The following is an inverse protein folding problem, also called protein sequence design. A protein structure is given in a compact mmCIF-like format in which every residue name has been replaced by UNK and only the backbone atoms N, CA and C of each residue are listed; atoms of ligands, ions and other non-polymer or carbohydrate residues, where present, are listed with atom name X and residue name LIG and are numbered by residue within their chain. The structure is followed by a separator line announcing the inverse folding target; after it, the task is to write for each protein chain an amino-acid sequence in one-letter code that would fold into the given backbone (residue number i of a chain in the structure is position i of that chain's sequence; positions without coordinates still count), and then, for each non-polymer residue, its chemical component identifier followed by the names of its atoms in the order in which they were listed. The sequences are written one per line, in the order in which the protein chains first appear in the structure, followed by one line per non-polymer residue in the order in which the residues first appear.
data_IF_437508051147
#
_entry.id   IF_437508051147
#
_cell.length_a   1.000
_cell.length_b   1.000
_cell.length_c   1.000
_cell.angle_alpha   90.00
_cell.angle_beta   90.00
_cell.angle_gamma   90.00
#
_symmetry.space_group_name_H-M   'P 1'
#
loop_
_entity.id
_entity.type
_entity.pdbx_description
1 polymer ?
#
# COMPACT_ATOMS: atom_id res chain seq x y z
N UNK A 1 -37.47 -31.60 11.58
CA UNK A 1 -36.87 -30.37 11.56
C UNK A 1 -35.07 -30.56 10.16
N UNK A 2 -35.41 -29.65 9.58
CA UNK A 2 -34.84 -29.12 8.05
C UNK A 2 -33.56 -28.65 9.32
N UNK A 3 -32.59 -29.67 8.90
CA UNK A 3 -30.67 -29.39 9.17
C UNK A 3 -30.66 -27.81 8.53
N UNK A 4 -30.56 -26.75 9.63
CA UNK A 4 -30.23 -25.52 8.80
C UNK A 4 -28.67 -25.74 7.90
N UNK A 5 -28.70 -25.80 7.26
CA UNK A 5 -27.50 -25.48 6.41
C UNK A 5 -26.47 -24.86 6.46
N UNK A 6 -25.13 -24.85 7.17
CA UNK A 6 -24.51 -23.44 7.30
C UNK A 6 -23.28 -23.16 6.38
N UNK A 7 -22.68 -21.91 6.05
CA UNK A 7 -21.59 -22.37 5.05
C UNK A 7 -20.39 -21.45 6.07
N UNK A 8 -19.24 -21.13 5.75
CA UNK A 8 -18.17 -20.39 5.95
C UNK A 8 -17.67 -19.50 4.89
N UNK A 9 -17.29 -18.21 5.37
CA UNK A 9 -16.94 -16.97 4.41
C UNK A 9 -15.80 -16.38 5.34
N UNK A 10 -14.63 -16.19 4.77
CA UNK A 10 -13.66 -15.32 4.90
C UNK A 10 -13.75 -13.86 5.30
N UNK A 11 -14.15 -13.01 6.59
CA UNK A 11 -14.04 -11.68 6.25
C UNK A 11 -12.43 -11.36 6.78
N UNK A 12 -12.20 -10.40 6.53
CA UNK A 12 -11.05 -9.50 6.71
C UNK A 12 -11.23 -8.16 7.50
N UNK A 13 -10.66 -7.96 8.45
CA UNK A 13 -10.75 -6.96 9.60
C UNK A 13 -9.74 -6.17 9.29
N UNK A 14 -9.21 -4.54 9.15
CA UNK A 14 -8.36 -4.16 8.77
C UNK A 14 -7.89 -3.71 10.29
N UNK A 15 -6.57 -3.47 10.16
CA UNK A 15 -5.70 -3.41 11.38
C UNK A 15 -5.93 -2.54 11.82
N UNK A 16 -5.91 -0.71 11.12
CA UNK A 16 -6.52 0.17 11.36
C UNK A 16 -7.86 0.64 11.90
N UNK A 17 -8.76 0.02 11.46
CA UNK A 17 -10.11 0.00 11.89
C UNK A 17 -10.58 -0.42 13.49
N UNK A 18 -9.72 -1.86 13.31
CA UNK A 18 -9.49 -2.42 15.12
C UNK A 18 -9.57 -1.79 15.85
N UNK A 19 -7.86 -0.68 15.57
CA UNK A 19 -7.16 -0.33 16.47
C UNK A 19 -7.91 1.49 17.25
N UNK A 20 -9.13 1.95 15.85
CA UNK A 20 -9.33 3.09 15.82
C UNK A 20 -11.21 2.65 16.69
N UNK A 21 -11.63 1.47 16.42
CA UNK A 21 -13.31 1.30 17.14
C UNK A 21 -13.71 -0.07 17.20
N UNK A 22 -12.33 -0.90 16.86
CA UNK A 22 -13.34 -2.51 16.88
C UNK A 22 -13.29 -2.68 18.39
N UNK A 23 -14.78 -3.62 18.14
CA UNK A 23 -15.37 -4.72 19.42
C UNK A 23 -14.08 -6.06 19.48
N UNK A 24 -14.18 -5.59 20.65
CA UNK A 24 -13.15 -7.87 21.05
C UNK A 24 -14.32 -8.52 20.48
N UNK A 25 -13.27 -9.79 20.71
CA UNK A 25 -13.91 -10.82 20.02
C UNK A 25 -13.28 -12.11 19.87
N UNK A 26 -14.14 -13.34 20.06
CA UNK A 26 -13.12 -14.45 20.26
C UNK A 26 -14.05 -16.00 19.09
N UNK A 27 -13.14 -16.38 19.16
CA UNK A 27 -13.96 -18.10 18.78
C UNK A 27 -14.90 -18.54 19.19
N UNK A 28 -15.92 -18.75 18.91
CA UNK A 28 -17.37 -18.62 19.52
C UNK A 28 -18.21 -17.53 19.85
N UNK A 29 -18.04 -16.98 19.60
CA UNK A 29 -18.95 -15.39 19.79
C UNK A 29 -19.42 -15.28 18.44
N UNK A 30 -20.68 -15.31 18.55
CA UNK A 30 -21.66 -14.33 17.96
C UNK A 30 -21.62 -13.09 17.32
N UNK A 31 -21.19 -12.74 16.32
CA UNK A 31 -20.96 -11.35 15.59
C UNK A 31 -21.84 -11.10 14.56
N UNK A 32 -22.14 -9.77 14.55
CA UNK A 32 -22.69 -8.75 13.53
C UNK A 32 -22.28 -7.86 12.76
N UNK A 33 -21.91 -8.27 11.53
CA UNK A 33 -20.74 -7.35 10.86
C UNK A 33 -21.40 -6.55 9.48
N UNK A 34 -20.78 -5.18 9.12
CA UNK A 34 -21.61 -4.72 8.04
C UNK A 34 -20.28 -5.12 7.24
N UNK A 35 -20.68 -5.70 5.64
CA UNK A 35 -19.55 -6.80 5.05
C UNK A 35 -19.95 -6.27 3.61
N UNK A 36 -18.66 -5.91 2.88
CA UNK A 36 -18.15 -5.49 1.64
C UNK A 36 -17.97 -6.77 1.28
N UNK A 37 -18.11 -7.02 -0.58
CA UNK A 37 -17.73 -7.88 -1.05
C UNK A 37 -16.38 -7.24 -1.86
N UNK A 38 -15.26 -8.13 -2.01
CA UNK A 38 -13.86 -7.63 -2.75
C UNK A 38 -14.47 -7.77 -4.40
N UNK A 39 -13.88 -7.33 -5.37
CA UNK A 39 -14.09 -7.66 -6.47
C UNK A 39 -14.16 -9.27 -6.99
N UNK A 40 -14.77 -9.53 -7.84
CA UNK A 40 -14.68 -10.79 -7.93
C UNK A 40 -13.08 -11.64 -8.49
N UNK A 41 -12.64 -12.45 -8.06
CA UNK A 41 -11.23 -12.64 -8.83
C UNK A 41 -11.76 -14.13 -9.55
N UNK A 42 -10.97 -13.86 -10.64
CA UNK A 42 -10.41 -14.84 -11.33
C UNK A 42 -10.39 -16.48 -11.11
N UNK A 43 -10.04 -16.35 -9.99
CA UNK A 43 -9.85 -17.65 -9.26
C UNK A 43 -9.58 -17.27 -7.97
N UNK A 44 -10.51 -18.42 -6.60
CA UNK A 44 -10.63 -18.23 -5.39
C UNK A 44 -11.69 -17.75 -4.79
N UNK A 45 -12.13 -17.80 -3.56
CA UNK A 45 -13.59 -17.75 -2.65
C UNK A 45 -13.28 -16.25 -2.78
N UNK A 46 -14.83 -15.58 -2.91
CA UNK A 46 -15.24 -14.55 -2.59
C UNK A 46 -14.40 -13.82 -1.18
N UNK A 47 -14.48 -13.13 -1.30
CA UNK A 47 -13.98 -11.93 -0.01
C UNK A 47 -14.46 -11.30 0.35
N UNK A 48 -14.60 -10.88 1.91
CA UNK A 48 -15.54 -10.06 2.72
C UNK A 48 -14.79 -8.96 3.30
N UNK A 49 -14.87 -7.70 3.69
CA UNK A 49 -14.61 -7.02 4.47
C UNK A 49 -15.26 -6.54 5.21
N UNK A 50 -15.34 -6.29 6.26
CA UNK A 50 -15.91 -5.49 7.15
C UNK A 50 -15.52 -4.31 7.02
N UNK A 51 -16.75 -3.48 6.93
CA UNK A 51 -16.91 -1.98 7.39
C UNK A 51 -17.67 -1.32 8.08
N UNK A 52 -16.75 -0.37 8.89
CA UNK A 52 -16.76 0.82 10.11
C UNK A 52 -17.42 1.91 10.12
N UNK A 53 -16.93 2.47 8.96
CA UNK A 53 -16.12 3.44 8.61
C UNK A 53 -17.24 4.52 7.69
N UNK A 54 -17.76 4.34 6.40
CA UNK A 54 -17.93 4.97 5.72
C UNK A 54 -18.97 4.21 4.93
N UNK A 55 -19.94 4.12 5.80
CA UNK A 55 -21.47 3.90 5.55
C UNK A 55 -21.76 3.81 4.04
N UNK A 56 -21.29 2.46 3.47
CA UNK A 56 -21.01 2.12 2.11
C UNK A 56 -22.41 1.92 1.45
N UNK A 57 -23.22 1.97 0.61
CA UNK A 57 -24.23 1.78 0.14
C UNK A 57 -24.47 0.23 -0.46
N UNK A 58 -23.39 -0.56 -0.39
CA UNK A 58 -23.58 -1.87 -1.12
C UNK A 58 -22.79 -2.75 0.43
N UNK A 59 -22.70 -2.16 1.45
CA UNK A 59 -22.44 -2.87 2.66
C UNK A 59 -23.76 -3.29 3.03
N UNK A 60 -23.62 -4.67 3.55
CA UNK A 60 -24.54 -5.34 4.47
C UNK A 60 -24.49 -5.93 5.72
N UNK A 61 -25.70 -5.98 6.35
CA UNK A 61 -24.98 -6.81 8.01
C UNK A 61 -25.35 -7.88 8.13
N UNK A 62 -24.41 -8.95 8.08
CA UNK A 62 -23.98 -10.24 8.52
C UNK A 62 -23.85 -10.62 9.83
N UNK A 63 -24.76 -11.64 9.89
CA UNK A 63 -24.45 -12.27 11.24
C UNK A 63 -24.02 -13.69 11.09
N UNK A 64 -23.13 -14.18 12.03
CA UNK A 64 -22.76 -15.02 12.07
C UNK A 64 -21.89 -15.82 13.21
N UNK A 65 -21.47 -17.00 13.22
CA UNK A 65 -20.37 -17.42 14.61
C UNK A 65 -18.74 -17.45 14.24
N UNK A 66 -17.79 -16.93 14.81
CA UNK A 66 -16.59 -16.74 14.57
C UNK A 66 -16.05 -18.52 15.48
N UNK A 67 -15.39 -18.97 13.94
CA UNK A 67 -15.16 -20.14 13.75
C UNK A 67 -13.17 -20.27 13.84
N UNK A 68 -12.46 -19.17 13.17
CA UNK A 68 -10.94 -19.01 13.45
C UNK A 68 -10.64 -17.90 13.13
N UNK A 69 -9.36 -17.20 14.01
CA UNK A 69 -9.06 -16.07 13.61
C UNK A 69 -7.77 -16.32 13.39
N UNK A 70 -7.19 -15.50 12.57
CA UNK A 70 -5.88 -15.36 11.79
C UNK A 70 -5.25 -14.24 11.89
N UNK A 71 -4.58 -14.01 12.60
CA UNK A 71 -3.96 -12.65 12.40
C UNK A 71 -2.79 -12.45 11.49
N UNK A 72 -2.59 -11.60 10.82
CA UNK A 72 -1.78 -11.08 9.77
C UNK A 72 -1.05 -9.49 9.38
N UNK A 73 -0.29 -10.11 10.81
CA UNK A 73 1.01 -9.15 10.95
C UNK A 73 2.00 -8.77 9.74
N UNK A 74 2.10 -7.92 9.41
CA UNK A 74 3.57 -7.31 8.22
C UNK A 74 4.38 -6.61 9.15
N UNK A 75 5.23 -7.27 9.04
CA UNK A 75 6.53 -7.26 10.07
C UNK A 75 7.59 -5.84 9.20
N UNK A 76 7.83 -4.92 9.99
CA UNK A 76 8.72 -3.43 8.72
C UNK A 76 7.97 -3.38 7.39
N UNK A 77 8.78 -2.34 7.20
CA UNK A 77 8.89 -1.81 5.88
C UNK A 77 9.84 -1.23 5.23
N UNK A 78 8.74 -1.43 4.17
CA UNK A 78 9.60 -0.96 2.47
C UNK A 78 9.60 0.25 1.49
N UNK A 79 10.23 0.96 0.67
CA UNK A 79 9.72 2.03 -0.14
C UNK A 79 8.63 1.75 -0.97
N UNK A 80 7.70 2.45 -1.08
CA UNK A 80 6.75 2.02 -2.24
C UNK A 80 7.77 2.66 -2.90
N UNK A 81 7.57 1.90 -4.60
CA UNK A 81 7.71 2.27 -5.18
C UNK A 81 7.63 3.60 -6.25
N UNK A 82 8.36 4.46 -6.50
CA UNK A 82 8.17 5.39 -6.84
C UNK A 82 7.58 6.78 -6.57
N UNK A 83 6.71 5.88 -5.16
CA UNK A 83 6.01 6.82 -4.41
C UNK A 83 6.34 7.73 -2.84
N UNK A 84 7.46 7.39 -2.70
CA UNK A 84 8.44 8.36 -1.78
C UNK A 84 7.78 7.72 -0.27
N UNK A 85 7.27 6.66 0.31
CA UNK A 85 6.12 6.24 1.22
C UNK A 85 6.87 4.97 1.35
N UNK A 86 6.85 4.86 2.96
CA UNK A 86 7.25 3.40 3.43
C UNK A 86 5.67 2.24 3.17
N UNK A 87 5.70 1.58 2.56
CA UNK A 87 4.53 0.90 3.10
C UNK A 87 4.49 -0.43 3.71
N UNK A 88 4.25 -1.08 4.26
CA UNK A 88 4.14 -2.71 4.63
C UNK A 88 5.15 -3.17 4.11
N UNK A 89 6.01 -4.03 4.50
CA UNK A 89 6.81 -5.24 3.80
C UNK A 89 6.07 -6.63 3.87
N UNK A 90 5.20 -6.80 2.19
CA UNK A 90 4.47 -8.55 2.37
C UNK A 90 5.21 -9.45 2.51
N UNK A 91 6.46 -9.10 2.43
CA UNK A 91 6.81 -10.35 1.99
C UNK A 91 7.64 -11.14 3.73
N UNK A 92 7.82 -10.04 4.70
CA UNK A 92 7.41 -10.13 5.65
C UNK A 92 6.63 -9.93 6.73
N UNK A 93 5.51 -10.97 6.07
CA UNK A 93 4.16 -11.31 6.69
C UNK A 93 4.10 -12.45 7.93
N UNK A 94 3.97 -12.57 8.71
CA UNK A 94 3.56 -12.93 9.95
C UNK A 94 2.13 -13.62 9.87
N UNK A 95 1.59 -15.12 10.10
CA UNK A 95 0.50 -15.33 10.47
C UNK A 95 0.37 -16.31 12.18
N UNK A 96 -0.38 -15.91 12.84
CA UNK A 96 -0.82 -16.15 13.57
C UNK A 96 -1.99 -16.86 13.66
N UNK A 97 -2.06 -17.85 14.41
CA UNK A 97 -3.62 -18.59 14.86
C UNK A 97 -4.14 -17.69 16.27
N UNK A 98 -5.27 -17.34 15.99
CA UNK A 98 -5.48 -16.38 17.60
C UNK A 98 -6.91 -17.62 18.46
N UNK A 99 -7.04 -17.57 19.40
CA UNK A 99 -8.65 -18.00 19.82
C UNK A 99 -9.42 -16.87 20.40
N UNK A 100 -9.10 -14.97 20.16
CA UNK A 100 -9.77 -14.22 20.60
C UNK A 100 -8.22 -12.93 19.69
N UNK A 101 -9.53 -11.80 19.80
CA UNK A 101 -8.80 -10.67 19.71
C UNK A 101 -9.46 -9.55 20.24
N UNK A 102 -8.58 -8.77 20.97
CA UNK A 102 -8.89 -7.38 21.59
C UNK A 102 -7.80 -6.28 21.36
N UNK A 103 -8.09 -4.89 21.83
CA UNK A 103 -7.01 -4.04 21.12
C UNK A 103 -5.87 -4.08 21.92
N UNK A 104 -5.48 -4.94 23.11
CA UNK A 104 -4.08 -4.89 23.35
C UNK A 104 -3.34 -5.65 21.91
N UNK A 105 -3.73 -6.49 21.62
CA UNK A 105 -3.08 -7.11 20.17
C UNK A 105 -2.35 -6.28 18.64
N UNK A 106 -3.04 -4.98 18.81
CA UNK A 106 -2.69 -3.85 17.49
C UNK A 106 -2.55 -4.05 16.23
N UNK A 107 -2.67 -3.24 15.73
CA UNK A 107 -1.98 -3.34 14.31
C UNK A 107 -2.85 -3.95 13.10
N UNK A 108 -2.87 -5.60 13.43
CA UNK A 108 -2.74 -6.70 12.60
C UNK A 108 -4.14 -6.66 11.84
N UNK A 109 -4.12 -6.66 10.60
CA UNK A 109 -5.02 -6.96 9.62
C UNK A 109 -5.31 -8.81 10.28
N UNK A 110 -7.05 -9.27 10.44
CA UNK A 110 -7.51 -10.70 10.52
C UNK A 110 -7.90 -10.97 9.41
N UNK A 111 -7.89 -12.18 9.40
CA UNK A 111 -8.95 -13.25 8.10
C UNK A 111 -9.50 -13.99 9.60
N UNK A 112 -10.93 -13.82 9.24
CA UNK A 112 -12.15 -13.99 10.31
C UNK A 112 -12.43 -15.28 9.58
N UNK A 113 -13.00 -16.65 10.13
CA UNK A 113 -13.51 -17.48 9.66
C UNK A 113 -15.06 -17.52 9.77
N UNK A 114 -16.37 -16.65 9.33
CA UNK A 114 -17.37 -16.46 9.89
C UNK A 114 -18.10 -17.90 9.15
N UNK A 115 -19.07 -18.42 9.89
CA UNK A 115 -20.26 -19.57 9.88
C UNK A 115 -21.12 -18.93 9.95
N UNK A 116 -21.77 -18.82 8.93
CA UNK A 116 -23.51 -18.23 8.53
C UNK A 116 -24.09 -19.33 8.19
N UNK A 117 -25.71 -18.77 8.14
CA UNK A 117 -26.75 -19.35 7.68
C UNK A 117 -26.70 -19.29 5.90
N UNK A 118 -26.52 -20.92 5.20
CA UNK A 118 -26.13 -21.13 3.65
C UNK A 118 -27.00 -20.04 2.64
N UNK A 119 -28.89 -19.71 3.44
CA UNK A 119 -29.25 -18.63 3.10
C UNK A 119 -29.16 -17.14 3.01
N UNK A 120 -28.09 -17.29 4.43
CA UNK A 120 -27.63 -15.94 4.69
C UNK A 120 -27.30 -15.01 3.42
N UNK A 121 -28.17 -13.56 3.26
CA UNK A 121 -27.56 -12.29 2.18
C UNK A 121 -26.19 -11.78 2.06
N UNK A 122 -25.92 -11.66 1.38
CA UNK A 122 -24.21 -11.37 1.30
C UNK A 122 -24.28 -10.09 0.14
N UNK A 123 -23.53 -9.47 0.91
CA UNK A 123 -23.26 -7.94 0.00
C UNK A 123 -22.53 -8.22 -2.01
N UNK A 124 -23.27 -7.78 -3.03
CA UNK A 124 -22.91 -8.07 -4.14
C UNK A 124 -21.77 -7.85 -4.37
N UNK A 125 -20.74 -8.31 -4.96
CA UNK A 125 -19.40 -8.12 -4.95
C UNK A 125 -19.17 -6.76 -5.71
N UNK A 126 -18.12 -5.72 -5.50
CA UNK A 126 -18.31 -4.35 -5.63
C UNK A 126 -17.68 -4.31 -6.89
N UNK A 127 -17.93 -3.65 -8.29
CA UNK A 127 -17.73 -3.41 -9.29
C UNK A 127 -17.28 -1.80 -8.82
N UNK A 128 -15.90 -1.52 -9.25
CA UNK A 128 -15.24 -0.23 -9.35
C UNK A 128 -16.01 0.12 -10.24
N UNK A 129 -16.19 1.20 -10.39
CA UNK A 129 -16.69 2.41 -11.68
C UNK A 129 -15.75 2.41 -12.52
N UNK A 130 -16.05 2.43 -13.75
CA UNK A 130 -15.20 2.99 -14.86
C UNK A 130 -14.43 4.12 -14.62
N UNK A 131 -13.15 3.83 -13.56
CA UNK A 131 -12.47 4.63 -14.36
C UNK A 131 -11.79 5.23 -15.45
N UNK A 132 -11.83 5.85 -16.16
CA UNK A 132 -11.67 6.28 -17.74
C UNK A 132 -10.16 6.51 -16.68
N UNK A 133 -9.62 4.94 -16.84
CA UNK A 133 -7.56 5.18 -17.26
C UNK A 133 -7.49 7.13 -18.12
N UNK A 134 -6.38 7.57 -16.86
CA UNK A 134 -5.71 8.37 -18.01
C UNK A 134 -4.97 7.77 -18.92
N UNK A 135 -5.62 7.63 -19.94
CA UNK A 135 -5.19 6.30 -21.23
C UNK A 135 -3.94 7.08 -21.90
N UNK A 136 -3.37 8.51 -21.59
CA UNK A 136 -2.50 8.91 -22.46
C UNK A 136 -1.29 7.97 -21.30
N UNK A 137 -0.55 6.92 -22.07
CA UNK A 137 0.73 6.40 -21.98
C UNK A 137 1.58 7.75 -22.25
N UNK A 138 2.96 7.25 -21.23
CA UNK A 138 4.49 7.89 -21.10
C UNK A 138 4.86 8.01 -22.53
N UNK A 139 5.62 8.65 -23.43
CA UNK A 139 6.38 8.35 -24.41
C UNK A 139 6.78 7.16 -23.70
N UNK A 140 7.12 6.06 -25.13
CA UNK A 140 7.87 4.61 -25.22
C UNK A 140 9.40 5.04 -25.22
N UNK A 141 9.78 6.44 -25.96
CA UNK A 141 11.20 6.58 -25.66
C UNK A 141 11.54 7.00 -24.32
N UNK A 142 10.58 7.75 -23.60
CA UNK A 142 11.41 8.24 -22.06
C UNK A 142 11.48 6.48 -21.41
N UNK A 143 10.00 6.29 -21.34
CA UNK A 143 10.05 5.14 -20.97
C UNK A 143 11.36 3.72 -21.10
N UNK A 144 11.48 3.74 -22.39
CA UNK A 144 13.18 2.89 -22.98
C UNK A 144 14.46 3.59 -21.88
N UNK A 145 14.26 4.86 -22.06
CA UNK A 145 15.13 5.68 -21.18
C UNK A 145 15.53 5.80 -19.64
N UNK A 146 14.87 5.30 -19.61
CA UNK A 146 14.67 4.94 -17.95
C UNK A 146 14.73 3.69 -17.39
N UNK A 147 14.48 2.90 -18.34
CA UNK A 147 14.73 1.40 -18.31
C UNK A 147 16.30 1.47 -18.50
N UNK A 148 16.70 2.22 -19.51
CA UNK A 148 18.42 2.05 -19.69
C UNK A 148 18.86 2.38 -18.63
N UNK A 149 18.55 3.70 -17.80
CA UNK A 149 19.31 4.15 -16.94
C UNK A 149 19.27 3.24 -15.78
N UNK A 150 17.99 2.30 -15.26
CA UNK A 150 18.49 1.61 -14.12
C UNK A 150 19.10 0.20 -14.34
N UNK A 151 19.71 -0.27 -15.94
CA UNK A 151 20.21 -1.06 -15.90
C UNK A 151 21.69 -0.70 -15.86
N UNK A 152 22.23 0.77 -16.65
CA UNK A 152 23.35 1.63 -16.20
C UNK A 152 23.38 1.23 -14.86
N UNK A 153 22.25 1.73 -13.78
CA UNK A 153 22.79 2.09 -12.46
C UNK A 153 23.32 0.78 -11.80
N UNK A 154 22.51 -0.24 -12.07
CA UNK A 154 22.82 -2.21 -11.72
C UNK A 154 23.85 -2.12 -12.23
N UNK A 155 24.32 -2.27 -13.22
CA UNK A 155 25.49 -1.93 -13.77
C UNK A 155 26.72 -1.61 -13.14
N UNK A 156 26.76 -0.67 -12.79
CA UNK A 156 27.89 0.47 -12.26
C UNK A 156 27.86 0.03 -11.05
N UNK A 157 26.66 0.52 -9.83
CA UNK A 157 26.74 0.58 -8.56
C UNK A 157 26.33 -1.12 -8.05
N UNK A 158 26.28 -1.77 -8.87
CA UNK A 158 25.62 -3.50 -8.02
C UNK A 158 26.18 -3.93 -6.66
N UNK A 159 25.41 -4.10 -5.90
CA UNK A 159 25.66 -4.43 -4.38
C UNK A 159 26.07 -3.21 -3.48
N UNK A 160 26.29 -1.69 -3.90
CA UNK A 160 26.25 -0.34 -3.37
C UNK A 160 24.74 -0.09 -3.38
N UNK A 161 23.49 -0.14 -4.21
CA UNK A 161 22.48 0.66 -4.10
C UNK A 161 21.46 -0.79 -4.50
N UNK A 162 20.36 -0.89 -3.42
CA UNK A 162 19.09 -1.65 -3.55
C UNK A 162 18.35 -0.76 -5.21
N UNK A 163 17.80 -1.66 -6.14
CA UNK A 163 16.97 -1.27 -7.12
C UNK A 163 15.47 -1.91 -7.29
N UNK A 164 14.24 -1.06 -7.28
CA UNK A 164 13.12 -1.50 -7.56
C UNK A 164 12.59 -0.74 -8.15
N UNK A 165 11.59 -1.70 -9.21
CA UNK A 165 11.18 -1.16 -10.01
C UNK A 165 9.76 -1.72 -10.68
N UNK A 166 8.95 -1.09 -11.28
CA UNK A 166 7.63 -1.86 -12.16
C UNK A 166 7.70 -1.15 -13.40
N UNK A 167 6.65 -1.93 -14.49
CA UNK A 167 6.46 -1.05 -15.76
C UNK A 167 7.87 -0.88 -16.29
N UNK A 168 8.61 -1.51 -16.51
CA UNK A 168 10.33 -0.92 -17.01
C UNK A 168 10.57 0.36 -16.77
N UNK A 169 10.53 1.00 -15.61
CA UNK A 169 11.26 1.85 -15.27
C UNK A 169 10.19 3.23 -14.74
N UNK A 170 9.29 3.06 -15.56
CA UNK A 170 8.13 3.98 -14.69
C UNK A 170 8.02 4.43 -13.65
N UNK A 171 8.06 3.17 -12.87
CA UNK A 171 8.04 3.07 -11.23
C UNK A 171 9.03 3.38 -10.55
N UNK A 172 10.39 3.62 -9.86
CA UNK A 172 11.02 2.78 -9.46
C UNK A 172 12.06 3.91 -7.70
N UNK A 173 12.57 2.88 -7.61
CA UNK A 173 13.57 3.20 -6.06
C UNK A 173 14.44 2.85 -6.34
N UNK A 174 15.48 4.35 -5.71
CA UNK A 174 16.97 3.51 -5.79
C UNK A 174 17.34 3.66 -4.32
N UNK A 175 17.90 3.20 -3.73
CA UNK A 175 18.29 3.04 -2.38
C UNK A 175 19.58 2.79 -1.93
N UNK A 176 20.53 3.49 -1.65
CA UNK A 176 22.04 3.86 -1.47
C UNK A 176 22.56 2.56 0.44
N UNK A 177 22.84 1.83 -0.02
CA UNK A 177 23.46 0.72 1.08
C UNK A 177 24.39 1.74 1.99
N UNK A 178 24.78 3.00 1.35
CA UNK A 178 25.39 4.01 2.56
C UNK A 178 24.95 4.59 3.30
N UNK A 179 25.03 4.64 4.79
CA UNK A 179 24.18 5.12 6.10
C UNK A 179 24.38 6.95 5.69
N UNK A 180 22.74 7.37 5.95
CA UNK A 180 22.74 8.55 5.87
C UNK A 180 22.90 8.98 4.30
N UNK A 181 22.75 8.46 2.87
CA UNK A 181 22.52 9.13 1.89
C UNK A 181 21.16 8.69 1.25
N UNK A 182 20.52 9.89 1.04
CA UNK A 182 19.38 9.94 0.76
C UNK A 182 18.35 8.86 -0.42
N UNK A 183 17.22 8.39 -0.20
CA UNK A 183 16.65 7.43 -1.36
C UNK A 183 16.42 8.58 -2.42
N UNK A 184 16.15 8.10 -3.22
CA UNK A 184 15.10 8.11 -5.09
C UNK A 184 14.47 7.51 -5.02
N UNK A 185 13.22 7.83 -5.23
CA UNK A 185 11.99 7.54 -5.88
C UNK A 185 11.23 8.21 -7.32
N UNK A 186 11.23 7.49 -8.28
CA UNK A 186 9.77 8.56 -9.04
C UNK A 186 8.79 7.53 -9.55
N UNK A 187 8.07 8.34 -10.16
CA UNK A 187 7.01 7.92 -10.49
C UNK A 187 6.70 8.74 -12.21
N UNK A 188 6.55 8.14 -13.44
CA UNK A 188 6.52 8.60 -14.66
C UNK A 188 4.95 8.72 -14.91
N UNK A 189 4.30 10.01 -15.25
CA UNK A 189 2.64 10.66 -15.89
C UNK A 189 3.09 10.75 -17.02
N UNK A 190 2.19 10.88 -17.95
CA UNK A 190 2.16 11.30 -18.70
C UNK A 190 2.30 12.87 -19.35
N UNK A 191 2.24 13.73 -17.99
CA UNK A 191 3.18 14.99 -18.35
C UNK A 191 4.56 15.41 -17.91
N UNK A 192 4.82 14.42 -16.58
CA UNK A 192 5.48 14.54 -15.61
C UNK A 192 6.29 13.76 -14.78
N UNK A 193 7.14 13.51 -14.84
CA UNK A 193 8.26 12.74 -13.96
C UNK A 193 8.11 13.06 -12.63
N UNK A 194 7.61 12.84 -11.57
CA UNK A 194 7.54 13.76 -10.25
C UNK A 194 8.59 12.16 -9.29
N UNK A 195 9.30 13.39 -8.76
CA UNK A 195 11.10 12.54 -8.42
C UNK A 195 10.68 13.35 -6.96
N UNK A 196 11.20 12.38 -5.58
CA UNK A 196 11.42 11.97 -4.46
C UNK A 196 12.96 12.12 -4.12
N UNK A 197 13.40 12.71 -3.44
CA UNK A 197 14.92 12.31 -3.33
C UNK A 197 14.72 12.49 -1.69
N UNK A 198 14.37 11.52 -0.89
CA UNK A 198 13.46 10.86 0.49
C UNK A 198 12.28 12.06 0.59
N UNK A 199 12.73 13.13 1.59
CA UNK A 199 11.68 14.16 1.84
C UNK A 199 11.59 15.54 1.04
N UNK A 200 12.57 15.64 -0.20
CA UNK A 200 12.08 16.62 -1.40
C UNK A 200 11.60 16.17 -2.65
N UNK A 201 10.41 16.81 -2.85
CA UNK A 201 9.62 16.73 -4.26
C UNK A 201 9.88 17.37 -4.71
N UNK A 202 10.59 17.05 -6.32
CA UNK A 202 11.05 17.54 -7.74
C UNK A 202 9.96 17.17 -8.29
N UNK A 203 9.89 18.06 -9.38
CA UNK A 203 8.62 17.82 -10.71
C UNK A 203 9.43 17.99 -11.53
N UNK A 204 9.75 17.09 -12.62
CA UNK A 204 10.70 16.84 -14.04
C UNK A 204 9.74 17.33 -15.16
N UNK A 205 9.66 17.66 -16.23
CA UNK A 205 8.77 17.18 -17.56
C UNK A 205 8.77 15.83 -17.61
N UNK A 206 7.63 15.03 -18.33
CA UNK A 206 7.52 13.70 -18.64
C UNK A 206 8.65 13.71 -20.06
N UNK A 207 8.93 14.11 -20.13
CA UNK A 207 9.82 14.14 -21.91
C UNK A 207 11.57 13.57 -21.73
N UNK A 208 12.42 13.23 -22.72
CA UNK A 208 13.91 12.96 -22.31
C UNK A 208 14.55 14.27 -21.78
N UNK A 209 14.30 15.01 -21.74
CA UNK A 209 14.89 16.32 -20.92
C UNK A 209 15.13 15.88 -19.11
N UNK A 210 13.74 15.65 -19.17
CA UNK A 210 13.52 15.41 -17.64
C UNK A 210 13.75 14.13 -17.19
N UNK A 211 14.17 13.10 -18.05
CA UNK A 211 14.82 12.21 -17.73
C UNK A 211 16.79 11.62 -17.70
N UNK A 212 16.76 12.71 -18.08
CA UNK A 212 18.27 13.06 -18.31
C UNK A 212 18.47 14.13 -16.88
N UNK A 213 17.76 15.15 -16.56
CA UNK A 213 18.14 15.79 -15.51
C UNK A 213 18.02 14.36 -14.11
N UNK A 214 16.96 13.58 -13.95
CA UNK A 214 16.83 12.52 -13.21
C UNK A 214 17.71 11.69 -12.95
N UNK A 215 18.98 11.16 -14.56
CA UNK A 215 19.83 10.36 -14.52
C UNK A 215 21.32 11.03 -13.66
N UNK A 216 21.15 12.21 -13.77
CA UNK A 216 22.40 13.35 -12.94
C UNK A 216 21.81 12.87 -11.12
N UNK A 217 20.69 13.03 -10.65
CA UNK A 217 20.17 13.00 -9.63
C UNK A 217 20.42 11.12 -8.81
N UNK A 218 19.72 10.47 -9.80
CA UNK A 218 20.47 8.70 -9.82
C UNK A 218 21.54 8.58 -9.16
N UNK A 219 22.56 8.85 -10.22
CA UNK A 219 24.01 8.67 -10.28
C UNK A 219 24.35 9.38 -8.83
N UNK A 220 24.16 10.68 -8.47
CA UNK A 220 24.79 11.22 -7.53
C UNK A 220 24.09 10.32 -6.35
N UNK A 221 22.90 10.11 -5.36
CA UNK A 221 22.17 9.20 -4.97
C UNK A 221 22.66 8.07 -5.01
N UNK A 222 23.31 7.32 -5.85
CA UNK A 222 24.14 5.92 -6.18
C UNK A 222 25.39 5.77 -5.24
N UNK A 223 26.35 7.28 -5.93
CA UNK A 223 27.37 7.94 -5.11
C UNK A 223 27.47 7.70 -3.88
N UNK A 224 26.03 8.16 -3.15
CA UNK A 224 26.23 8.49 -1.62
C UNK A 224 26.61 10.29 -0.92
N UNK A 225 26.50 11.07 -2.61
CA UNK A 225 26.92 12.54 -2.16
C UNK A 225 25.49 13.06 -1.24
N UNK A 226 24.38 12.77 -2.50
CA UNK A 226 23.07 13.52 -1.83
C UNK A 226 22.80 13.23 -0.63
N UNK A 227 22.95 13.69 0.57
CA UNK A 227 22.88 13.47 2.04
C UNK A 227 21.54 14.02 2.54
N UNK A 228 21.10 13.30 3.33
CA UNK A 228 19.78 13.77 3.70
C UNK A 228 20.00 14.19 5.47
N UNK A 229 19.89 14.94 5.80
CA UNK A 229 19.39 15.48 7.48
C UNK A 229 17.83 15.42 7.66
N UNK A 230 18.24 14.52 8.48
CA UNK A 230 16.55 14.44 9.38
C UNK A 230 15.86 15.57 9.07
N UNK A 231 14.66 15.33 8.68
CA UNK A 231 13.62 16.66 9.22
C UNK A 231 13.84 17.15 10.77
N UNK A 232 13.97 17.86 11.25
CA UNK A 232 13.88 18.31 12.95
C UNK A 232 12.45 17.53 13.30
N UNK A 233 12.37 16.59 13.70
CA UNK A 233 11.39 16.21 15.00
C UNK A 233 10.70 16.70 15.41
N UNK A 234 10.36 18.42 15.51
CA UNK A 234 10.32 18.99 16.43
C UNK A 234 8.76 18.73 16.92
N UNK A 235 8.99 17.84 18.88
CA UNK A 235 8.47 18.41 19.75
C UNK A 235 8.69 20.08 19.92
N UNK A 236 7.57 20.58 19.46
CA UNK A 236 7.80 22.35 19.30
C UNK A 236 7.71 22.93 17.93
N UNK A 237 6.52 23.31 17.73
CA UNK A 237 5.96 24.54 17.21
C UNK A 237 7.26 25.45 16.43
N UNK A 238 6.61 25.59 15.03
CA UNK A 238 6.34 26.67 13.87
C UNK A 238 8.12 27.50 13.51
N UNK A 239 8.52 27.24 12.35
CA UNK A 239 8.43 28.61 11.39
C UNK A 239 8.48 28.16 10.16
N UNK A 240 7.74 28.92 9.31
CA UNK A 240 7.69 28.80 7.63
C UNK A 240 8.46 30.54 7.40
N UNK A 241 9.25 30.01 6.28
CA UNK A 241 8.69 30.80 5.26
C UNK A 241 9.26 30.10 3.90
N UNK A 242 8.27 30.36 3.09
CA UNK A 242 8.95 30.28 1.06
C UNK A 242 8.09 28.84 0.73
N UNK A 243 6.96 28.99 0.28
CA UNK A 243 6.56 28.19 -0.78
C UNK A 243 6.82 26.18 -0.61
N UNK A 244 7.17 25.41 0.20
CA UNK A 244 7.07 24.22 0.19
C UNK A 244 5.44 23.74 0.43
N UNK A 245 5.20 23.36 -0.51
CA UNK A 245 3.55 22.43 -1.12
C UNK A 245 3.90 21.62 0.10
N UNK A 246 3.78 21.83 0.91
CA UNK A 246 3.52 19.79 1.64
C UNK A 246 1.60 19.63 1.25
N UNK A 247 1.64 18.70 -0.02
CA UNK A 247 0.35 18.64 0.04
C UNK A 247 0.34 17.01 0.07
N UNK A 248 -0.92 16.65 0.81
CA UNK A 248 -0.60 15.11 1.38
C UNK A 248 -0.62 13.95 0.21
N UNK A 249 -0.34 13.26 0.68
CA UNK A 249 0.14 11.57 0.13
C UNK A 249 -1.25 11.37 -0.49
N UNK A 250 -1.46 11.91 -2.60
CA UNK A 250 -2.59 11.35 -2.65
C UNK A 250 -2.93 9.87 -2.85
N UNK A 251 -4.23 9.62 -2.56
CA UNK A 251 -5.47 8.33 -2.08
C UNK A 251 -5.16 7.43 -3.56
N UNK A 252 -4.14 7.35 -4.37
CA UNK A 252 -4.27 6.63 -5.42
C UNK A 252 -2.90 5.64 -5.34
#
# INVERSE_FOLDING_TARGET
MIASSTRLIEVVREGWEMDCCGAPFAVGDRVAWSLLASPARPTGPARYAEEHHQDLPNALTVTGVVRGIVDETVLGAIPAIGEGVLVPDPSRRRLRRLASWDRSTGGATLRVALEIDADAELPPPWEPPESTPDTRMPDPEVVAALHALLVRLHGTWRGRVGIRSIERGRKASVVPHTAGAGELHWALGPEHLVVNLGYDRVILPGDLEGAARLEVLADEVSRGVARQDPPITSQGVLLMPARRRRVPTSAW
#
